data_IF_688384395927
#
_entry.id   IF_688384395927
#
_cell.length_a   1.000
_cell.length_b   1.000
_cell.length_c   1.000
_cell.angle_alpha   90.00
_cell.angle_beta   90.00
_cell.angle_gamma   90.00
#
_symmetry.space_group_name_H-M   'P 1'
#
loop_
_entity.id
_entity.type
_entity.pdbx_description
1 polymer ?
#
# COMPACT_ATOMS: atom_id res chain seq x y z
N UNK A 1 17.81 -3.11 -11.08
CA UNK A 1 16.62 -2.76 -10.39
C UNK A 1 17.06 -2.70 -9.11
N UNK A 2 15.61 -0.74 -8.42
CA UNK A 2 16.09 -0.28 -7.81
C UNK A 2 16.16 -1.20 -6.58
N UNK A 3 16.78 -0.87 -5.69
CA UNK A 3 16.65 -1.65 -3.98
C UNK A 3 15.53 -0.62 -3.38
N UNK A 4 14.69 -1.00 -3.38
CA UNK A 4 13.59 -0.33 -1.90
C UNK A 4 13.89 0.21 -0.68
N UNK A 5 14.81 -0.67 -0.04
CA UNK A 5 15.48 -0.69 1.14
C UNK A 5 16.28 0.80 1.05
N UNK A 6 17.46 0.43 0.26
CA UNK A 6 18.51 1.69 0.03
C UNK A 6 17.63 2.60 0.14
N UNK A 7 16.42 2.67 -1.39
CA UNK A 7 15.65 3.99 -1.63
C UNK A 7 15.02 4.60 -0.73
N UNK A 8 14.64 4.15 0.00
CA UNK A 8 13.54 4.66 1.25
C UNK A 8 14.61 4.95 2.44
N UNK A 9 15.78 4.47 3.14
CA UNK A 9 16.61 4.78 4.19
C UNK A 9 16.66 6.09 4.48
N UNK A 10 15.82 6.64 5.35
CA UNK A 10 16.29 7.58 5.75
C UNK A 10 15.31 8.86 5.59
N UNK A 11 14.31 8.53 4.46
CA UNK A 11 13.57 9.53 3.43
C UNK A 11 12.26 9.36 4.73
N UNK A 12 11.95 10.95 4.25
CA UNK A 12 10.28 11.19 5.02
C UNK A 12 9.56 10.79 3.80
N UNK A 13 8.72 10.12 3.87
CA UNK A 13 7.85 9.43 3.17
C UNK A 13 6.54 9.24 3.32
N UNK A 14 5.55 9.67 2.13
CA UNK A 14 4.02 10.43 2.42
C UNK A 14 3.66 8.97 1.84
N UNK A 15 2.52 8.04 2.56
CA UNK A 15 2.08 6.95 1.69
C UNK A 15 0.60 7.35 1.79
N UNK A 16 -0.31 7.52 0.62
CA UNK A 16 -1.64 8.18 0.45
C UNK A 16 -2.54 6.67 -0.16
N UNK A 17 -3.08 6.67 1.19
CA UNK A 17 -4.60 5.74 1.06
C UNK A 17 -5.53 5.70 -0.27
N UNK A 18 -6.58 5.07 -0.71
CA UNK A 18 -7.73 5.26 -1.33
C UNK A 18 -9.13 5.88 -1.13
N UNK A 19 -8.64 6.23 0.11
CA UNK A 19 -10.02 6.59 1.05
C UNK A 19 -10.56 8.15 -0.03
N UNK A 20 -11.82 8.32 0.03
CA UNK A 20 -12.32 9.66 -0.31
C UNK A 20 -12.20 10.85 -0.19
N UNK A 21 -11.62 10.90 1.41
CA UNK A 21 -11.21 12.56 1.74
C UNK A 21 -9.65 12.55 1.53
N UNK A 22 -8.62 13.41 0.89
CA UNK A 22 -7.72 13.62 0.98
C UNK A 22 -7.59 15.23 1.00
N UNK A 23 -6.78 15.80 2.33
CA UNK A 23 -6.14 16.87 3.01
C UNK A 23 -5.16 17.38 1.46
N UNK A 24 -5.55 18.91 1.66
CA UNK A 24 -4.35 19.67 0.60
C UNK A 24 -3.12 19.33 1.48
N UNK A 25 -2.25 19.24 0.16
CA UNK A 25 -0.95 18.37 0.61
C UNK A 25 -0.14 19.36 0.49
N UNK A 26 1.21 19.66 0.76
CA UNK A 26 2.46 20.49 0.42
C UNK A 26 3.45 19.11 0.27
N UNK A 27 3.32 18.55 -1.23
CA UNK A 27 4.74 17.68 -1.31
C UNK A 27 5.59 17.71 -1.49
N UNK A 28 6.32 19.00 -1.05
CA UNK A 28 7.72 19.69 -1.13
C UNK A 28 8.50 19.29 0.26
N UNK A 29 7.37 18.95 1.35
CA UNK A 29 7.53 18.39 2.35
C UNK A 29 8.44 16.68 2.33
N UNK A 30 8.15 16.09 1.57
CA UNK A 30 8.44 14.64 1.24
C UNK A 30 9.24 14.29 0.28
N UNK A 31 10.00 13.32 0.54
CA UNK A 31 11.31 13.06 -0.01
C UNK A 31 11.16 11.93 -1.18
N UNK A 32 9.94 11.30 -1.25
CA UNK A 32 8.92 10.33 -2.10
C UNK A 32 7.50 10.27 -1.65
N UNK A 33 6.62 10.51 -2.52
CA UNK A 33 5.22 9.53 -2.45
C UNK A 33 5.04 8.37 -3.06
N UNK A 34 4.15 7.71 -2.17
CA UNK A 34 3.58 6.30 -2.30
C UNK A 34 2.60 5.92 -2.23
N UNK A 35 1.99 5.30 -3.60
CA UNK A 35 0.42 5.50 -3.79
C UNK A 35 0.25 3.71 -3.83
N UNK A 36 -0.76 3.38 -3.62
CA UNK A 36 -1.41 2.18 -3.51
C UNK A 36 -2.17 1.57 -4.57
N UNK A 37 -2.71 0.32 -5.48
CA UNK A 37 -3.36 0.13 -6.18
C UNK A 37 -3.31 0.96 -7.42
N UNK A 38 -4.82 1.52 -7.76
CA UNK A 38 -5.49 2.21 -8.70
C UNK A 38 -4.72 4.06 -8.28
N UNK A 39 -4.78 4.08 -7.10
CA UNK A 39 -4.51 5.37 -6.83
C UNK A 39 -2.77 5.50 -7.48
N UNK A 40 -2.32 4.67 -8.46
CA UNK A 40 -1.22 5.19 -8.99
C UNK A 40 -1.06 6.19 -10.09
N UNK A 41 -2.82 6.37 -10.63
CA UNK A 41 -2.98 7.31 -11.77
C UNK A 41 -2.91 8.60 -11.16
N UNK A 42 -2.73 9.11 -10.18
CA UNK A 42 -2.47 10.28 -9.29
C UNK A 42 -1.50 10.56 -9.59
N UNK A 43 -1.03 11.71 -9.20
CA UNK A 43 0.80 12.48 -9.43
C UNK A 43 0.40 13.77 -8.08
N UNK A 44 1.51 13.10 -7.12
CA UNK A 44 2.88 12.86 -7.68
C UNK A 44 2.53 11.19 -6.90
N UNK A 45 3.71 10.30 -7.67
CA UNK A 45 3.56 8.78 -8.15
C UNK A 45 4.87 8.85 -8.01
N UNK A 46 6.04 8.48 -6.75
CA UNK A 46 7.17 7.77 -6.99
C UNK A 46 7.37 6.48 -7.35
N UNK A 47 6.70 6.14 -6.19
CA UNK A 47 6.75 4.50 -5.85
C UNK A 47 5.43 3.95 -5.96
N UNK A 48 5.16 3.03 -6.38
CA UNK A 48 3.85 2.08 -6.58
C UNK A 48 3.59 0.73 -5.83
N UNK A 49 3.04 0.97 -4.94
CA UNK A 49 2.61 -0.61 -4.46
C UNK A 49 1.65 -1.20 -4.94
N UNK A 50 1.56 -2.58 -5.15
CA UNK A 50 0.67 -3.15 -5.47
C UNK A 50 0.32 -4.71 -4.71
N UNK A 51 -0.97 -5.30 -4.98
CA UNK A 51 -1.18 -5.99 -4.45
C UNK A 51 -2.27 -7.44 -5.58
N UNK A 52 -1.94 -6.47 -7.10
CA UNK A 52 -2.61 -7.75 -8.16
C UNK A 52 -4.02 -7.97 -7.76
N UNK A 53 -4.81 -7.57 -6.81
CA UNK A 53 -6.05 -8.17 -6.90
C UNK A 53 -6.80 -7.57 -8.11
N UNK A 54 -6.77 -6.51 -7.96
CA UNK A 54 -7.50 -5.98 -9.02
C UNK A 54 -7.42 -5.72 -10.76
N UNK A 55 -8.42 -6.77 -11.37
CA UNK A 55 -8.09 -6.76 -13.17
C UNK A 55 -7.56 -5.54 -13.35
N UNK A 56 -8.11 -4.15 -13.39
CA UNK A 56 -8.32 -3.23 -13.22
C UNK A 56 -6.38 -2.64 -13.67
N UNK A 57 -5.18 -2.85 -12.92
CA UNK A 57 -4.47 -2.91 -12.46
C UNK A 57 -3.56 -3.89 -14.24
N UNK A 58 -4.49 -4.30 -14.49
CA UNK A 58 -3.81 -4.96 -16.10
C UNK A 58 -3.72 -4.39 -17.11
N UNK A 59 -4.79 -3.50 -17.09
CA UNK A 59 -4.78 -2.50 -18.37
C UNK A 59 -4.21 -1.10 -18.24
N UNK A 60 -3.44 -0.47 -16.86
CA UNK A 60 -2.81 0.85 -16.65
C UNK A 60 -1.72 0.64 -18.15
N UNK A 61 -1.74 1.97 -18.63
CA UNK A 61 -0.65 2.41 -19.52
C UNK A 61 0.85 2.53 -18.91
N UNK A 62 1.94 2.43 -19.39
CA UNK A 62 3.15 2.34 -18.75
C UNK A 62 3.42 4.02 -18.14
N UNK A 63 3.52 4.04 -17.15
CA UNK A 63 3.18 5.29 -16.12
C UNK A 63 5.11 5.40 -16.14
N UNK A 64 5.25 6.71 -16.65
CA UNK A 64 6.53 7.55 -16.70
C UNK A 64 6.89 7.84 -15.30
N UNK A 65 8.12 8.10 -15.72
CA UNK A 65 9.24 8.26 -13.99
C UNK A 65 8.47 7.29 -12.77
N UNK A 66 7.76 6.29 -12.86
CA UNK A 66 7.96 5.44 -11.49
C UNK A 66 9.33 4.99 -11.11
N UNK A 67 9.65 5.39 -10.33
CA UNK A 67 11.02 4.54 -9.50
C UNK A 67 11.02 3.29 -9.19
N UNK A 68 9.79 2.91 -8.55
CA UNK A 68 10.46 1.29 -8.05
C UNK A 68 8.45 1.12 -8.12
N UNK A 69 8.01 -0.19 -8.59
CA UNK A 69 6.99 -1.05 -8.31
C UNK A 69 7.21 -1.93 -7.18
N UNK A 70 6.18 -1.91 -6.04
CA UNK A 70 6.70 -2.67 -4.72
C UNK A 70 5.60 -3.53 -4.77
N UNK A 71 5.54 -5.18 -4.98
CA UNK A 71 4.80 -5.86 -5.11
C UNK A 71 4.68 -6.95 -3.38
N UNK A 72 3.39 -6.30 -2.87
CA UNK A 72 3.73 -7.23 -1.93
C UNK A 72 2.51 -8.22 -1.85
N UNK A 73 3.51 -9.59 -2.54
CA UNK A 73 2.95 -10.75 -2.39
C UNK A 73 2.77 -11.93 -2.04
N UNK A 74 1.69 -12.70 -2.58
CA UNK A 74 1.83 -14.53 -1.94
C UNK A 74 2.29 -15.15 -3.14
N UNK A 75 2.76 -15.89 -2.85
CA UNK A 75 3.34 -17.18 -3.80
C UNK A 75 2.04 -17.70 -4.28
N UNK A 76 0.81 -17.93 -3.82
CA UNK A 76 -0.59 -18.66 -4.16
C UNK A 76 -0.82 -17.63 -5.50
N UNK A 77 0.02 -16.51 -5.60
CA UNK A 77 -0.95 -15.66 -6.72
C UNK A 77 -0.38 -15.90 -8.13
N UNK A 78 0.42 -17.01 -8.49
CA UNK A 78 1.08 -17.24 -9.80
C UNK A 78 0.46 -17.04 -11.05
N UNK A 79 -1.15 -17.11 -11.35
CA UNK A 79 -2.03 -16.83 -12.08
C UNK A 79 -2.47 -15.41 -12.17
N UNK A 80 -1.85 -14.98 -11.28
CA UNK A 80 -2.23 -13.47 -11.14
C UNK A 80 -0.81 -12.44 -12.05
N UNK A 81 0.34 -13.26 -11.37
CA UNK A 81 0.97 -12.13 -11.76
C UNK A 81 1.37 -12.86 -13.30
N UNK A 82 1.09 -13.37 -13.78
CA UNK A 82 1.05 -13.73 -15.55
C UNK A 82 -0.25 -12.38 -15.98
N UNK A 83 -0.72 -11.87 -15.59
CA UNK A 83 -1.67 -11.13 -15.98
C UNK A 83 -0.96 -9.72 -16.31
N UNK A 84 -0.28 -9.67 -15.16
CA UNK A 84 0.38 -8.52 -15.27
C UNK A 84 1.40 -7.80 -16.40
N UNK A 85 0.80 -6.54 -16.58
CA UNK A 85 1.92 -5.83 -17.67
C UNK A 85 3.46 -6.29 -17.73
N UNK A 86 3.67 -6.50 -18.53
CA UNK A 86 5.59 -6.97 -18.92
C UNK A 86 6.52 -5.81 -18.28
N UNK A 87 5.62 -3.77 -18.62
CA UNK A 87 6.33 -3.18 -17.81
C UNK A 87 6.35 -3.34 -16.28
N UNK A 88 5.23 -3.44 -15.81
CA UNK A 88 5.58 -3.20 -14.14
C UNK A 88 6.05 -5.07 -13.91
N UNK A 89 6.00 -5.81 -14.66
CA UNK A 89 6.97 -7.16 -14.41
C UNK A 89 8.51 -6.94 -14.36
N UNK A 90 8.62 -5.80 -15.62
CA UNK A 90 10.57 -5.87 -15.58
C UNK A 90 10.32 -4.69 -14.28
N UNK A 91 10.04 -4.32 -13.95
CA UNK A 91 10.12 -3.04 -13.06
C UNK A 91 9.67 -3.19 -11.54
N UNK A 92 9.04 -4.25 -11.47
CA UNK A 92 8.75 -4.91 -10.03
C UNK A 92 9.60 -5.69 -9.06
N UNK A 93 9.76 -5.39 -7.73
CA UNK A 93 10.37 -5.40 -6.48
C UNK A 93 9.59 -6.48 -5.63
N UNK A 94 9.65 -7.74 -5.88
CA UNK A 94 8.93 -8.47 -4.85
C UNK A 94 9.75 -8.36 -3.54
N UNK A 95 8.42 -8.00 -2.43
CA UNK A 95 8.50 -8.29 -1.24
C UNK A 95 8.84 -9.70 -0.93
N UNK A 96 9.46 -9.92 0.75
CA UNK A 96 9.69 -11.35 0.53
C UNK A 96 8.61 -12.29 1.27
N UNK A 97 8.50 -13.22 0.94
CA UNK A 97 7.20 -13.81 2.13
C UNK A 97 7.01 -13.96 3.12
N UNK A 98 8.61 -14.57 3.59
CA UNK A 98 8.64 -14.53 5.00
C UNK A 98 8.81 -13.49 5.63
N UNK A 99 8.88 -12.35 5.17
CA UNK A 99 8.84 -10.94 6.30
C UNK A 99 7.23 -10.97 6.49
N UNK A 100 6.67 -11.30 5.20
CA UNK A 100 5.35 -11.01 5.31
C UNK A 100 4.54 -12.04 6.56
N UNK A 101 5.01 -13.18 6.60
CA UNK A 101 4.56 -13.98 7.41
C UNK A 101 5.00 -13.79 8.50
N UNK A 102 5.74 -13.50 8.98
CA UNK A 102 6.29 -12.68 10.45
C UNK A 102 5.66 -11.45 11.30
N UNK A 103 5.38 -10.25 9.83
CA UNK A 103 3.90 -9.73 10.11
C UNK A 103 2.59 -10.29 10.57
N UNK A 104 2.01 -11.05 9.56
CA UNK A 104 0.63 -11.98 9.93
C UNK A 104 0.78 -12.23 11.44
N UNK A 105 1.69 -13.11 11.63
CA UNK A 105 2.13 -13.42 12.98
C UNK A 105 1.99 -12.95 13.95
N UNK A 106 2.63 -11.46 14.04
CA UNK A 106 2.94 -10.80 15.17
C UNK A 106 2.06 -10.14 15.17
N UNK A 107 0.64 -9.94 14.44
CA UNK A 107 -0.58 -9.52 15.01
C UNK A 107 -1.72 -10.46 14.63
N UNK A 108 -1.49 -10.96 14.77
CA UNK A 108 -2.31 -12.54 14.29
C UNK A 108 -3.76 -12.14 13.42
N UNK A 109 -2.86 -11.62 12.56
CA UNK A 109 -3.93 -10.95 11.27
C UNK A 109 -3.28 -11.57 9.74
N UNK A 110 -4.36 -12.61 9.71
CA UNK A 110 -4.70 -13.19 7.96
C UNK A 110 -4.56 -12.39 6.85
N UNK A 111 -4.94 -11.43 6.98
CA UNK A 111 -6.19 -11.16 5.81
C UNK A 111 -5.54 -9.80 6.14
N UNK A 112 -4.18 -8.96 5.95
CA UNK A 112 -4.05 -7.58 6.07
C UNK A 112 -4.38 -6.80 4.73
N UNK A 113 -4.94 -5.04 4.87
CA UNK A 113 -5.09 -4.45 3.99
C UNK A 113 -3.33 -4.29 2.81
N UNK A 114 -3.65 -4.00 1.93
CA UNK A 114 -2.35 -3.34 1.30
C UNK A 114 -1.91 -2.11 1.66
N UNK A 115 -2.89 -1.35 2.82
CA UNK A 115 -2.66 -0.17 3.16
C UNK A 115 -1.69 -0.67 4.55
N UNK A 116 -1.99 -1.53 5.40
CA UNK A 116 -1.86 -2.03 6.58
C UNK A 116 -0.13 -2.19 6.39
N UNK A 117 -0.17 -3.25 5.53
CA UNK A 117 1.14 -4.09 4.82
C UNK A 117 2.07 -3.01 4.21
N UNK A 118 1.76 -2.45 3.53
CA UNK A 118 2.46 -0.43 3.42
C UNK A 118 3.16 -0.37 4.29
N UNK A 119 2.22 -0.20 5.61
CA UNK A 119 2.80 1.09 6.69
C UNK A 119 3.96 0.02 7.47
N UNK A 120 3.67 -1.45 7.77
CA UNK A 120 4.47 -2.29 8.15
C UNK A 120 5.64 -2.31 7.41
N UNK A 121 5.76 -2.17 6.26
CA UNK A 121 6.97 -2.63 5.18
C UNK A 121 7.55 -1.51 5.44
N UNK A 122 7.40 -0.18 5.14
CA UNK A 122 8.23 0.81 5.44
C UNK A 122 8.57 1.31 6.50
N UNK A 123 8.06 0.99 7.78
CA UNK A 123 8.49 1.36 9.17
C UNK A 123 9.44 0.26 9.77
N UNK A 124 9.13 -0.76 9.23
CA UNK A 124 9.93 -1.98 9.84
C UNK A 124 11.26 -2.82 9.32
N UNK A 125 11.38 -2.37 7.50
CA UNK A 125 12.02 -2.72 6.15
C UNK A 125 12.94 -1.52 6.12
N UNK A 126 12.42 -0.62 5.65
CA UNK A 126 13.00 0.47 5.14
C UNK A 126 13.23 1.52 5.85
N UNK A 127 13.10 1.72 7.09
CA UNK A 127 13.80 2.40 8.12
C UNK A 127 13.61 4.08 8.05
N UNK A 128 12.33 4.21 7.16
CA UNK A 128 11.95 5.50 6.67
C UNK A 128 10.78 6.12 7.81
N UNK A 129 10.49 7.85 7.60
CA UNK A 129 9.76 8.48 8.31
C UNK A 129 8.70 8.39 7.57
N UNK A 130 7.50 8.34 8.56
CA UNK A 130 6.40 7.87 7.45
C UNK A 130 5.26 8.60 7.91
N UNK A 131 4.89 9.38 6.56
CA UNK A 131 3.12 10.09 7.26
C UNK A 131 2.46 10.00 5.91
N UNK A 132 1.11 9.22 6.56
CA UNK A 132 -0.52 8.93 5.84
C UNK A 132 -1.89 9.54 5.65
N UNK A 133 -1.79 9.60 4.55
CA UNK A 133 -3.63 10.41 4.64
C UNK A 133 -4.12 9.36 3.37
N UNK A 134 -5.45 9.69 3.66
CA UNK A 134 -6.41 9.16 2.99
C UNK A 134 -7.08 7.72 3.47
N UNK A 135 -6.40 7.35 4.37
CA UNK A 135 -6.66 5.98 5.15
C UNK A 135 -7.51 6.13 6.33
N UNK A 136 -9.28 5.89 6.06
CA UNK A 136 -10.26 6.21 6.82
C UNK A 136 -11.10 5.19 7.13
N UNK A 137 -10.22 3.51 6.98
CA UNK A 137 -11.04 2.15 7.81
C UNK A 137 -11.83 1.78 6.80
N UNK A 138 -12.32 2.36 5.09
CA UNK A 138 -13.60 1.78 4.49
C UNK A 138 -14.62 2.78 5.26
N UNK A 139 -14.38 3.60 5.86
CA UNK A 139 -15.79 4.44 6.25
C UNK A 139 -16.26 5.48 5.22
N UNK A 140 -15.20 5.28 4.33
CA UNK A 140 -15.69 6.17 2.70
C UNK A 140 -15.89 5.04 1.79
N UNK A 141 -16.05 5.60 0.44
CA UNK A 141 -16.09 4.89 -0.41
C UNK A 141 -14.96 5.06 -1.19
N UNK A 142 -14.28 4.04 -1.71
CA UNK A 142 -13.25 3.83 -2.41
C UNK A 142 -12.84 5.08 -3.64
N UNK A 143 -12.19 5.94 -3.34
CA UNK A 143 -12.23 7.25 -4.37
C UNK A 143 -11.75 7.02 -5.91
N UNK A 144 -11.07 5.85 -6.31
CA UNK A 144 -11.13 5.22 -7.90
C UNK A 144 -12.04 4.59 -8.51
N UNK A 145 -12.63 3.72 -7.76
CA UNK A 145 -14.66 2.99 -7.93
C UNK A 145 -15.25 3.33 -8.03
N UNK A 146 -15.36 4.39 -6.69
CA UNK A 146 -16.78 4.67 -6.30
C UNK A 146 -17.59 3.89 -5.51
N UNK A 147 -17.00 2.48 -5.28
CA UNK A 147 -17.51 1.29 -4.58
C UNK A 147 -17.61 2.00 -2.95
N UNK A 148 -18.93 1.25 -2.85
CA UNK A 148 -18.57 0.73 -0.66
C UNK A 148 -17.66 -0.18 -1.14
N UNK A 149 -16.60 -0.43 -0.34
CA UNK A 149 -16.21 -1.78 -0.31
C UNK A 149 -16.90 -2.24 0.98
N UNK A 150 -17.73 -3.31 0.34
CA UNK A 150 -18.61 -4.24 0.84
C UNK A 150 -17.98 -5.30 1.40
N UNK A 151 -16.23 -5.32 1.48
CA UNK A 151 -15.91 -6.29 1.85
C UNK A 151 -16.06 -6.55 3.61
N UNK A 152 -16.59 -5.58 4.09
CA UNK A 152 -16.72 -5.79 5.56
C UNK A 152 -17.80 -6.99 6.18
N UNK A 153 -17.59 -8.28 6.30
CA UNK A 153 -18.66 -9.16 7.21
C UNK A 153 -19.59 -9.79 5.81
N UNK A 154 -19.14 -9.79 4.48
CA UNK A 154 -19.44 -10.55 3.87
C UNK A 154 -19.28 -12.33 3.95
N UNK A 155 -20.49 -13.11 3.61
CA UNK A 155 -19.96 -14.35 3.37
C UNK A 155 -18.58 -14.97 2.69
N UNK A 156 -18.39 -14.85 1.85
CA UNK A 156 -17.11 -15.06 1.05
C UNK A 156 -15.96 -15.08 0.95
N UNK A 157 -15.35 -14.82 2.61
CA UNK A 157 -14.43 -14.99 3.04
C UNK A 157 -12.89 -13.97 2.42
N UNK A 158 -13.50 -12.58 2.07
CA UNK A 158 -12.66 -11.19 2.03
C UNK A 158 -12.54 -10.57 3.59
N UNK A 159 -12.61 -10.69 4.45
CA UNK A 159 -12.63 -10.15 5.85
C UNK A 159 -11.25 -9.85 6.22
N UNK A 160 -10.78 -8.36 5.64
CA UNK A 160 -10.64 -7.72 6.10
C UNK A 160 -10.94 -7.21 7.71
N UNK A 161 -9.95 -7.69 9.01
CA UNK A 161 -10.08 -6.92 10.13
C UNK A 161 -9.85 -5.48 10.04
N UNK A 162 -10.82 -4.55 9.49
CA UNK A 162 -10.55 -2.87 9.98
C UNK A 162 -10.13 -2.68 11.14
N UNK A 163 -10.95 -3.36 12.18
CA UNK A 163 -11.02 -2.84 13.46
C UNK A 163 -9.51 -2.97 14.21
N UNK A 164 -8.91 -3.93 13.88
CA UNK A 164 -7.37 -4.31 13.99
C UNK A 164 -6.71 -3.44 13.25
N UNK A 165 -7.21 -3.09 12.49
CA UNK A 165 -6.11 -2.33 11.40
C UNK A 165 -5.87 -0.82 12.03
N UNK A 166 -7.27 -0.23 12.34
CA UNK A 166 -8.05 0.93 12.93
C UNK A 166 -7.05 1.08 14.33
N UNK A 167 -7.24 0.10 14.92
CA UNK A 167 -6.62 0.34 16.33
C UNK A 167 -4.99 -0.03 16.68
N UNK A 168 -3.96 -0.59 15.53
CA UNK A 168 -3.11 -0.63 15.49
C UNK A 168 -2.68 0.55 14.66
N UNK A 169 -2.91 1.15 13.62
CA UNK A 169 -2.22 2.42 13.03
C UNK A 169 -2.46 3.71 14.25
N UNK A 170 -3.73 3.86 14.73
CA UNK A 170 -3.89 5.02 15.79
C UNK A 170 -3.19 4.46 16.86
N UNK A 171 -2.47 3.36 17.67
CA UNK A 171 -1.48 3.50 18.58
C UNK A 171 0.08 4.18 17.75
N UNK A 172 0.26 3.20 16.48
CA UNK A 172 1.18 4.12 15.71
C UNK A 172 1.80 5.52 15.92
N UNK A 173 0.13 5.80 15.68
CA UNK A 173 0.26 7.52 15.63
C UNK A 173 0.42 8.03 16.90
N UNK A 174 -0.56 7.52 17.63
CA UNK A 174 -0.07 8.21 19.03
C UNK A 174 0.90 7.89 19.67
N UNK A 175 1.86 7.00 19.22
CA UNK A 175 3.45 6.57 19.90
C UNK A 175 4.68 7.79 19.07
N UNK A 176 3.95 8.11 17.85
CA UNK A 176 5.18 9.32 17.01
C UNK A 176 5.52 8.39 15.87
N UNK A 177 5.40 7.01 15.64
CA UNK A 177 6.38 6.03 14.69
C UNK A 177 5.69 6.65 13.59
N UNK A 178 4.52 6.96 13.22
CA UNK A 178 3.96 7.62 12.15
C UNK A 178 3.33 8.98 11.65
N UNK A 179 2.81 9.39 10.89
CA UNK A 179 2.17 11.02 11.40
C UNK A 179 1.04 10.47 10.43
N UNK A 180 -0.13 11.72 10.45
CA UNK A 180 -1.34 11.65 9.60
C UNK A 180 -1.71 12.99 9.54
N UNK A 181 -1.77 12.81 8.64
CA UNK A 181 -2.53 14.44 7.47
C UNK A 181 -3.97 14.41 7.91
#
# INVERSE_FOLDING_TARGET
>A
MLNPYEYFKGKNVLLIGNGEKINQIDYTKFNSVVRMNLGVQDKPCDVWINNLVYEGHNMLKEIPNIRCIVRLNFEKDGKRAERMPDWVKKKAWLWNTYDYSQMTIRYNYYRPTTGFVAIYWLLNHCQCKVTITGFDFFKTKNRYTMEEVHHIGTPKGYNHDVKLEEEVITKLIQRGFINAL
#
